data_IF_402750749095
#
_entry.id   IF_402750749095
#
_cell.length_a   1.000
_cell.length_b   1.000
_cell.length_c   1.000
_cell.angle_alpha   90.00
_cell.angle_beta   90.00
_cell.angle_gamma   90.00
#
_symmetry.space_group_name_H-M   'P 1'
#
loop_
_entity.id
_entity.type
_entity.pdbx_description
1 polymer ?
#
# COMPACT_ATOMS: atom_id res chain seq x y z
N UNK A 1 -4.09 8.93 -32.68
CA UNK A 1 -3.38 8.06 -31.24
C UNK A 1 -2.45 8.64 -30.58
N UNK A 2 -2.35 9.17 -29.84
CA UNK A 2 -1.51 9.91 -29.33
C UNK A 2 0.24 9.09 -29.04
N UNK A 3 1.15 9.60 -29.80
CA UNK A 3 2.30 8.83 -29.45
C UNK A 3 2.95 8.64 -28.01
N UNK A 4 2.25 9.44 -27.21
CA UNK A 4 2.28 8.79 -25.36
C UNK A 4 1.71 7.27 -25.42
N UNK A 5 0.50 7.32 -25.91
CA UNK A 5 -0.38 6.25 -25.72
C UNK A 5 0.18 4.71 -26.58
N UNK A 6 1.31 5.08 -27.51
CA UNK A 6 1.45 4.38 -28.29
C UNK A 6 3.14 3.78 -27.56
N UNK A 7 4.16 4.82 -26.98
CA UNK A 7 5.16 4.31 -25.90
C UNK A 7 4.81 3.17 -24.73
N UNK A 8 3.40 3.61 -23.99
CA UNK A 8 3.04 3.11 -23.17
C UNK A 8 2.46 1.51 -23.52
N UNK A 9 1.73 1.93 -24.74
CA UNK A 9 1.72 0.36 -24.85
C UNK A 9 2.45 -0.34 -25.13
N UNK A 10 3.89 -0.09 -25.63
CA UNK A 10 4.93 -0.54 -26.38
C UNK A 10 5.51 -1.27 -25.19
N UNK A 11 5.86 -0.20 -24.10
CA UNK A 11 6.60 -0.47 -22.76
C UNK A 11 5.80 -1.91 -22.12
N UNK A 12 4.11 -2.14 -22.03
CA UNK A 12 3.35 -2.74 -21.68
C UNK A 12 3.55 -4.20 -22.61
N UNK A 13 3.51 -4.38 -23.65
CA UNK A 13 3.92 -5.42 -24.29
C UNK A 13 5.48 -5.79 -24.07
N UNK A 14 6.38 -5.05 -24.35
CA UNK A 14 8.00 -5.55 -24.04
C UNK A 14 8.03 -6.25 -22.83
N UNK A 15 7.30 -5.89 -21.66
CA UNK A 15 6.97 -5.71 -19.94
C UNK A 15 6.49 -7.34 -20.61
N UNK A 16 5.45 -7.80 -21.03
CA UNK A 16 4.36 -9.10 -21.38
C UNK A 16 5.53 -9.68 -21.99
N UNK A 17 6.65 -9.54 -22.85
CA UNK A 17 7.27 -10.33 -23.82
C UNK A 17 8.56 -10.75 -22.87
N UNK A 18 8.69 -9.61 -21.65
CA UNK A 18 10.23 -10.27 -21.33
C UNK A 18 9.38 -11.15 -20.24
N UNK A 19 8.46 -10.79 -19.25
CA UNK A 19 8.21 -11.86 -18.41
C UNK A 19 7.97 -13.26 -19.23
N UNK A 20 7.22 -13.11 -20.30
CA UNK A 20 7.05 -14.58 -20.87
C UNK A 20 8.25 -15.34 -21.09
N UNK A 21 9.16 -14.81 -21.37
CA UNK A 21 10.44 -15.38 -21.62
C UNK A 21 10.95 -15.96 -20.46
N UNK A 22 11.00 -15.03 -19.40
CA UNK A 22 11.80 -15.73 -18.28
C UNK A 22 11.20 -16.74 -17.81
N UNK A 23 9.62 -16.76 -17.76
CA UNK A 23 8.69 -17.78 -16.97
C UNK A 23 9.27 -18.76 -18.40
N UNK A 24 9.12 -18.67 -19.47
CA UNK A 24 9.33 -20.35 -20.55
C UNK A 24 11.09 -20.26 -20.17
N UNK A 25 12.29 -19.39 -19.79
CA UNK A 25 13.32 -19.94 -19.29
C UNK A 25 13.54 -21.02 -17.81
N UNK A 26 13.02 -20.52 -16.91
CA UNK A 26 13.13 -20.76 -15.60
C UNK A 26 12.22 -21.80 -15.52
N UNK A 27 11.11 -22.12 -16.04
CA UNK A 27 9.90 -22.99 -15.86
C UNK A 27 9.38 -22.96 -14.48
N UNK A 28 7.83 -23.59 -15.14
CA UNK A 28 7.16 -22.80 -14.60
C UNK A 28 7.34 -23.61 -13.51
N UNK A 29 7.42 -24.89 -13.41
CA UNK A 29 7.54 -26.12 -12.05
C UNK A 29 8.78 -25.87 -11.21
N UNK A 30 9.81 -25.31 -11.34
CA UNK A 30 11.19 -24.68 -10.88
C UNK A 30 10.68 -23.74 -10.41
N UNK A 31 9.96 -22.94 -11.07
CA UNK A 31 10.04 -21.49 -10.31
C UNK A 31 8.87 -21.65 -8.81
N UNK A 32 7.62 -22.26 -8.89
CA UNK A 32 6.90 -23.05 -7.92
C UNK A 32 7.66 -23.93 -7.20
N UNK A 33 8.52 -25.41 -7.50
CA UNK A 33 9.15 -25.53 -6.58
C UNK A 33 10.16 -24.77 -5.64
N UNK A 34 10.79 -23.44 -6.35
CA UNK A 34 11.33 -22.64 -5.80
C UNK A 34 10.97 -21.77 -4.28
N UNK A 35 9.59 -21.43 -5.04
CA UNK A 35 8.57 -20.44 -4.44
C UNK A 35 7.80 -21.26 -2.88
N UNK A 36 8.00 -22.53 -3.00
CA UNK A 36 7.67 -23.64 -1.95
C UNK A 36 8.47 -24.13 -1.03
N UNK A 37 9.77 -24.16 -1.59
CA UNK A 37 11.23 -24.19 -0.70
C UNK A 37 11.55 -23.15 -0.29
N UNK A 38 10.79 -22.06 -0.25
CA UNK A 38 11.42 -20.63 0.15
C UNK A 38 11.51 -21.20 1.60
N UNK A 39 12.52 -20.48 2.09
CA UNK A 39 12.32 -20.72 3.73
C UNK A 39 11.11 -19.55 4.45
N UNK A 40 9.81 -20.31 5.23
CA UNK A 40 9.51 -19.42 5.88
C UNK A 40 9.70 -19.33 7.53
N UNK A 41 11.10 -19.36 7.46
CA UNK A 41 11.84 -17.95 8.23
C UNK A 41 11.86 -16.57 7.57
N UNK A 42 12.16 -16.57 6.07
CA UNK A 42 12.73 -15.73 5.59
C UNK A 42 11.07 -14.38 5.09
N UNK A 43 10.12 -15.55 4.67
CA UNK A 43 9.02 -15.12 4.94
C UNK A 43 8.18 -14.12 6.17
N UNK A 44 8.80 -15.20 7.05
CA UNK A 44 7.95 -14.60 8.30
C UNK A 44 8.86 -12.59 8.94
N UNK A 45 9.73 -13.13 8.58
CA UNK A 45 11.62 -11.54 8.74
C UNK A 45 10.65 -10.91 7.80
N UNK A 46 10.81 -10.84 6.45
CA UNK A 46 10.18 -9.73 5.74
C UNK A 46 8.32 -9.42 6.49
N UNK A 47 7.57 -10.14 6.66
CA UNK A 47 6.49 -9.71 7.24
C UNK A 47 6.55 -9.07 8.20
N UNK A 48 7.62 -9.51 9.41
CA UNK A 48 7.85 -8.33 10.44
C UNK A 48 8.49 -7.14 10.01
N UNK A 49 9.39 -6.76 9.16
CA UNK A 49 10.05 -6.01 9.03
C UNK A 49 9.38 -5.20 8.04
N UNK A 50 7.94 -5.66 7.48
CA UNK A 50 7.06 -4.51 6.81
C UNK A 50 6.39 -4.27 7.68
N UNK A 51 5.72 -4.84 9.03
CA UNK A 51 4.64 -4.20 9.75
C UNK A 51 5.36 -3.47 10.80
N UNK A 52 6.91 -3.53 10.90
CA UNK A 52 7.34 -2.58 11.89
C UNK A 52 7.59 -1.63 10.79
N UNK A 53 7.73 -1.76 9.87
CA UNK A 53 7.89 -0.40 8.46
C UNK A 53 6.88 0.46 8.68
N UNK A 54 5.48 0.21 9.14
CA UNK A 54 4.41 1.16 8.88
C UNK A 54 4.66 1.60 10.80
N UNK A 55 4.71 1.01 11.59
CA UNK A 55 5.16 1.83 12.77
C UNK A 55 5.78 2.85 12.64
N UNK A 56 7.06 2.70 12.35
CA UNK A 56 7.99 3.59 12.10
C UNK A 56 7.49 4.57 11.22
N UNK A 57 6.78 4.87 10.23
CA UNK A 57 6.46 5.85 9.40
C UNK A 57 4.82 6.29 10.14
N UNK A 58 4.34 5.82 11.03
CA UNK A 58 3.30 6.10 12.03
C UNK A 58 4.05 7.11 13.19
N UNK A 59 4.85 6.54 13.77
CA UNK A 59 5.49 7.50 14.89
C UNK A 59 6.10 8.31 14.09
N UNK A 60 6.91 8.15 12.99
CA UNK A 60 7.69 9.85 12.23
C UNK A 60 6.44 10.70 11.95
N UNK A 61 5.25 10.73 11.72
CA UNK A 61 3.93 11.17 11.82
C UNK A 61 3.31 11.76 13.15
N UNK A 62 3.74 10.77 13.86
CA UNK A 62 3.27 11.55 15.79
C UNK A 62 4.24 12.55 15.64
N UNK A 63 5.59 12.63 15.52
CA UNK A 63 6.34 13.48 15.75
C UNK A 63 6.26 14.82 14.96
N UNK A 64 5.71 14.59 13.91
CA UNK A 64 5.36 15.89 13.17
C UNK A 64 3.90 16.48 13.56
N UNK A 65 2.83 15.76 14.20
CA UNK A 65 1.64 16.00 14.90
C UNK A 65 1.84 16.87 15.95
N UNK A 66 2.88 16.24 16.67
CA UNK A 66 3.29 16.96 17.76
C UNK A 66 4.11 18.03 17.94
N UNK A 67 4.46 18.70 17.20
CA UNK A 67 5.37 19.66 16.53
C UNK A 67 4.27 20.89 16.16
N UNK A 68 2.81 20.09 15.75
CA UNK A 68 1.70 21.00 15.78
C UNK A 68 1.12 20.93 16.81
N UNK A 69 1.34 20.78 18.02
CA UNK A 69 0.54 20.58 19.60
C UNK A 69 -0.85 19.83 19.43
N UNK A 70 -0.84 18.58 18.24
CA UNK A 70 -1.89 17.94 18.01
C UNK A 70 -1.42 16.11 18.66
N UNK A 71 -1.47 15.95 19.56
CA UNK A 71 -1.17 14.66 20.76
C UNK A 71 -2.62 13.32 20.07
N UNK A 72 -1.58 12.81 19.20
CA UNK A 72 -2.39 11.50 18.78
C UNK A 72 -1.81 10.46 18.56
N UNK A 73 -2.62 9.45 19.92
CA UNK A 73 -1.73 7.97 20.15
C UNK A 73 -1.13 7.14 18.90
N UNK A 74 -0.24 6.65 19.24
CA UNK A 74 0.62 5.59 18.15
C UNK A 74 -0.31 5.11 17.43
N UNK A 75 -1.12 3.81 18.36
CA UNK A 75 -1.69 3.27 17.61
C UNK A 75 -3.49 3.68 16.99
N UNK A 76 -3.72 4.65 17.09
CA UNK A 76 -4.76 4.95 16.16
C UNK A 76 -4.16 5.62 14.77
N UNK A 77 -2.68 6.09 14.75
CA UNK A 77 -1.70 6.73 13.82
C UNK A 77 -1.79 5.24 12.51
N UNK A 78 -1.47 4.15 13.44
CA UNK A 78 -0.90 3.03 13.35
C UNK A 78 -2.61 2.19 12.23
N UNK A 79 -3.13 2.50 13.05
CA UNK A 79 -4.51 1.94 12.53
C UNK A 79 -5.01 2.45 11.09
N UNK A 80 -4.62 3.79 11.39
CA UNK A 80 -5.29 4.62 10.30
C UNK A 80 -4.17 5.12 8.73
N UNK A 81 -2.56 4.49 9.05
CA UNK A 81 -2.26 4.00 8.21
C UNK A 81 -2.26 2.49 7.75
N UNK A 82 -2.90 1.63 8.54
CA UNK A 82 -3.59 0.56 7.36
C UNK A 82 -4.65 0.52 6.71
N UNK A 83 -5.41 1.58 7.01
CA UNK A 83 -6.48 1.93 6.28
C UNK A 83 -6.26 2.87 5.19
N UNK A 84 -5.21 3.73 5.13
CA UNK A 84 -4.46 4.42 3.78
C UNK A 84 -4.06 3.43 3.17
N UNK A 85 -3.49 2.50 3.09
CA UNK A 85 -2.64 1.49 2.99
C UNK A 85 -3.70 0.52 1.87
N UNK A 86 -4.86 0.18 2.79
CA UNK A 86 -5.63 -0.51 1.76
C UNK A 86 -6.68 0.22 1.03
N UNK A 87 -6.74 1.90 0.91
CA UNK A 87 -7.69 2.22 -0.05
C UNK A 87 -6.35 2.59 -1.14
N UNK A 88 -4.99 2.75 -0.83
CA UNK A 88 -3.98 3.38 -2.24
C UNK A 88 -3.98 1.79 -2.43
N UNK A 89 -3.92 0.05 -2.18
CA UNK A 89 -4.26 -0.80 -2.83
C UNK A 89 -5.63 -1.22 -3.58
N UNK A 90 -6.53 -1.00 -2.95
CA UNK A 90 -7.11 -0.76 -3.45
C UNK A 90 -8.32 0.62 -4.31
N UNK A 91 -7.95 1.45 -4.42
CA UNK A 91 -8.44 2.50 -5.44
C UNK A 91 -7.30 2.86 -6.02
N UNK A 92 -7.43 2.38 -7.78
CA UNK A 92 -6.45 3.03 -8.80
C UNK A 92 -6.16 4.42 -8.60
N UNK A 93 -6.48 5.10 -7.86
CA UNK A 93 -6.39 6.55 -8.09
C UNK A 93 -5.19 6.93 -7.03
N UNK A 94 -4.52 6.60 -5.73
CA UNK A 94 -4.07 6.93 -5.15
C UNK A 94 -4.03 8.14 -4.09
N UNK A 95 -5.40 8.54 -3.92
CA UNK A 95 -6.11 9.32 -3.29
C UNK A 95 -6.12 9.08 -1.77
N UNK A 96 -5.71 7.37 -1.51
CA UNK A 96 -6.02 7.22 -0.28
C UNK A 96 -4.53 7.28 0.69
N UNK A 97 -3.80 7.76 0.50
CA UNK A 97 -2.65 7.52 1.21
C UNK A 97 -2.07 8.56 2.11
N UNK A 98 -2.83 9.83 2.64
CA UNK A 98 -2.53 10.63 3.57
C UNK A 98 -3.49 10.49 5.16
N UNK A 99 -2.54 10.40 6.05
CA UNK A 99 -3.42 9.48 7.16
C UNK A 99 -3.62 10.70 7.58
N UNK A 100 -3.17 11.81 7.51
CA UNK A 100 -4.24 13.00 8.36
C UNK A 100 -5.17 13.09 7.58
N UNK A 101 -5.31 13.42 6.36
CA UNK A 101 -6.68 13.54 5.47
C UNK A 101 -7.59 12.41 5.84
N UNK A 102 -7.51 11.44 6.50
CA UNK A 102 -8.15 9.87 7.04
C UNK A 102 -8.33 10.51 7.84
N UNK A 103 -7.52 10.79 9.19
CA UNK A 103 -8.49 11.10 10.09
C UNK A 103 -9.27 12.36 10.59
N UNK A 104 -8.87 13.47 9.41
CA UNK A 104 -9.76 14.39 9.60
C UNK A 104 -11.38 13.97 8.93
N UNK A 105 -11.17 13.40 8.03
CA UNK A 105 -12.07 12.40 7.38
C UNK A 105 -12.87 11.75 8.42
N UNK A 106 -12.62 10.80 8.80
CA UNK A 106 -13.22 9.99 10.21
C UNK A 106 -13.85 10.65 10.94
N UNK A 107 -13.29 11.82 11.13
CA UNK A 107 -13.92 13.01 12.17
C UNK A 107 -15.05 13.89 11.63
N UNK A 108 -14.91 14.15 10.43
CA UNK A 108 -16.02 14.49 9.90
C UNK A 108 -17.32 13.83 9.28
N UNK A 109 -16.81 12.61 8.79
CA UNK A 109 -18.27 11.34 8.82
C UNK A 109 -18.70 11.15 10.22
N UNK A 110 -18.17 11.18 11.15
CA UNK A 110 -18.91 10.63 12.58
C UNK A 110 -19.79 11.64 12.77
N UNK A 111 -20.08 12.95 12.24
CA UNK A 111 -21.36 14.01 11.39
C UNK A 111 -21.79 13.99 10.95
N UNK A 112 -21.29 13.20 9.77
CA UNK A 112 -22.64 13.09 8.40
C UNK A 112 -23.13 11.98 8.48
N UNK A 113 -22.96 10.86 9.12
CA UNK A 113 -23.54 9.26 9.77
C UNK A 113 -24.92 10.07 10.11
N UNK A 114 -25.00 11.05 10.86
CA UNK A 114 -26.49 12.08 11.87
C UNK A 114 -27.53 12.37 10.27
N UNK A 115 -26.92 12.85 9.26
CA UNK A 115 -27.76 13.68 8.28
C UNK A 115 -28.22 12.93 6.99
N UNK A 116 -28.17 11.78 7.02
CA UNK A 116 -28.32 10.66 6.17
C UNK A 116 -29.66 10.08 6.23
N UNK A 117 -30.51 10.59 7.91
CA UNK A 117 -31.87 10.00 7.86
C UNK A 117 -32.73 11.26 8.22
N UNK A 118 -33.36 11.75 7.06
CA UNK A 118 -34.64 12.35 6.53
C UNK A 118 -34.76 12.50 4.90
#
# INVERSE_FOLDING_TARGET
>A
MNRKRLLDLAKVVVSLILIILLLREIGWQETLAKLLQAHPGYLLAALVVALLGVVVRAYRWQVLLSALEIEVPLGQLTTLYFIGFLFTNVLPTGFGGDPVRMYELSRYTHRTAESAGT
#
